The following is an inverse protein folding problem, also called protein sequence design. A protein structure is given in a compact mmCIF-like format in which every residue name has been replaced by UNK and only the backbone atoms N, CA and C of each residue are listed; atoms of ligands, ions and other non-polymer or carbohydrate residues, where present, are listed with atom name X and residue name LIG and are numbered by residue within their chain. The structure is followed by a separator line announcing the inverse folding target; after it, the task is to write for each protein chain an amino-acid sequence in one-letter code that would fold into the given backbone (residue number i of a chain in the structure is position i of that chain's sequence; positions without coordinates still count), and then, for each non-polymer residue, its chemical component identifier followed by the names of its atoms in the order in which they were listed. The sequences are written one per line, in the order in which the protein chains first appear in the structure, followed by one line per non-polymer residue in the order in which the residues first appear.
data_IF_955716120013
#
_entry.id   IF_955716120013
#
_cell.length_a   1.000
_cell.length_b   1.000
_cell.length_c   1.000
_cell.angle_alpha   90.00
_cell.angle_beta   90.00
_cell.angle_gamma   90.00
#
_symmetry.space_group_name_H-M   'P 1'
#
loop_
_entity.id
_entity.type
_entity.pdbx_description
1 polymer ?
2 water ?
#
# COMPACT_ATOMS: atom_id res chain seq x y z
N UNK A 10 -0.74 -25.82 4.18
CA UNK A 10 -2.14 -26.17 3.83
C UNK A 10 -3.10 -24.98 3.86
N UNK A 11 -2.82 -24.00 4.72
CA UNK A 11 -3.63 -22.80 4.84
C UNK A 11 -3.07 -21.67 3.98
N UNK A 12 -3.97 -20.92 3.35
CA UNK A 12 -3.57 -19.77 2.56
C UNK A 12 -4.63 -18.68 2.66
N UNK A 13 -4.19 -17.43 2.69
CA UNK A 13 -5.09 -16.30 2.88
C UNK A 13 -4.89 -15.26 1.79
N UNK A 14 -5.99 -14.65 1.35
CA UNK A 14 -5.94 -13.65 0.28
C UNK A 14 -6.62 -12.37 0.67
N UNK A 15 -5.91 -11.26 0.50
CA UNK A 15 -6.43 -9.90 0.74
C UNK A 15 -6.56 -9.11 -0.56
N UNK A 16 -5.86 -9.56 -1.60
CA UNK A 16 -5.76 -8.80 -2.84
C UNK A 16 -6.89 -9.16 -3.81
N UNK A 17 -8.11 -8.86 -3.36
CA UNK A 17 -9.34 -9.27 -4.02
C UNK A 17 -10.31 -9.55 -2.89
N UNK A 18 -11.46 -10.19 -3.17
CA UNK A 18 -12.34 -10.60 -2.06
C UNK A 18 -11.56 -11.47 -1.08
N UNK A 19 -11.82 -11.29 0.21
CA UNK A 19 -11.16 -12.07 1.25
C UNK A 19 -11.23 -13.57 0.95
N UNK A 20 -10.10 -14.25 1.03
CA UNK A 20 -10.02 -15.67 0.72
C UNK A 20 -9.29 -16.42 1.81
N UNK A 21 -9.89 -17.53 2.20
CA UNK A 21 -9.24 -18.53 3.04
C UNK A 21 -9.31 -19.83 2.26
N UNK A 22 -8.14 -20.39 1.93
CA UNK A 22 -8.12 -21.66 1.21
C UNK A 22 -7.44 -22.73 2.04
N UNK A 23 -8.05 -23.92 2.04
CA UNK A 23 -7.45 -25.08 2.66
C UNK A 23 -7.14 -26.09 1.56
N UNK A 24 -5.86 -26.38 1.36
CA UNK A 24 -5.38 -27.26 0.29
C UNK A 24 -5.72 -26.76 -1.10
N UNK A 25 -5.84 -25.44 -1.24
CA UNK A 25 -6.15 -24.79 -2.51
C UNK A 25 -7.64 -24.64 -2.76
N UNK A 26 -8.46 -25.16 -1.85
CA UNK A 26 -9.91 -25.08 -1.96
C UNK A 26 -10.45 -23.96 -1.07
N UNK A 27 -11.11 -22.95 -1.68
CA UNK A 27 -11.67 -21.84 -0.89
C UNK A 27 -12.66 -22.32 0.15
N UNK A 28 -12.60 -21.69 1.32
CA UNK A 28 -13.49 -22.00 2.45
C UNK A 28 -14.24 -20.72 2.78
N UNK A 29 -15.59 -20.72 2.63
CA UNK A 29 -16.39 -19.55 3.00
C UNK A 29 -16.12 -19.16 4.47
N UNK A 30 -15.79 -17.90 4.71
CA UNK A 30 -15.30 -17.51 6.03
C UNK A 30 -16.35 -16.87 6.97
N UNK A 31 -17.62 -16.89 6.55
CA UNK A 31 -18.72 -16.52 7.45
C UNK A 31 -19.47 -15.25 7.08
N UNK A 32 -20.18 -14.69 8.06
CA UNK A 32 -20.93 -13.44 7.91
C UNK A 32 -19.95 -12.27 7.74
N UNK A 33 -20.43 -11.09 7.25
CA UNK A 33 -19.53 -9.96 7.04
C UNK A 33 -18.68 -9.57 8.26
N UNK A 34 -19.28 -9.58 9.45
CA UNK A 34 -18.56 -9.19 10.65
C UNK A 34 -17.44 -10.20 10.98
N UNK A 35 -17.74 -11.48 10.79
CA UNK A 35 -16.74 -12.53 11.01
C UNK A 35 -15.62 -12.44 9.96
N UNK A 36 -16.00 -12.20 8.71
CA UNK A 36 -15.04 -11.97 7.63
C UNK A 36 -14.16 -10.76 7.94
N UNK A 37 -14.74 -9.70 8.49
CA UNK A 37 -13.97 -8.53 8.91
C UNK A 37 -12.96 -8.84 10.02
N UNK A 38 -13.33 -9.70 10.96
CA UNK A 38 -12.39 -10.18 11.99
C UNK A 38 -11.20 -10.90 11.32
N UNK A 39 -11.50 -11.85 10.43
CA UNK A 39 -10.46 -12.55 9.68
C UNK A 39 -9.58 -11.57 8.90
N UNK A 40 -10.19 -10.64 8.16
CA UNK A 40 -9.43 -9.65 7.40
C UNK A 40 -8.44 -8.87 8.31
N UNK A 41 -8.93 -8.36 9.44
CA UNK A 41 -8.10 -7.64 10.41
C UNK A 41 -6.94 -8.49 10.93
N UNK A 42 -7.20 -9.77 11.20
CA UNK A 42 -6.19 -10.71 11.66
C UNK A 42 -5.12 -11.01 10.58
N UNK A 43 -5.54 -11.17 9.32
CA UNK A 43 -4.60 -11.38 8.21
C UNK A 43 -3.79 -10.10 7.91
N UNK A 44 -4.47 -8.95 7.90
CA UNK A 44 -3.80 -7.65 7.77
C UNK A 44 -2.70 -7.50 8.82
N UNK A 45 -3.02 -7.90 10.06
CA UNK A 45 -2.11 -7.81 11.18
C UNK A 45 -1.44 -9.13 11.53
N UNK A 46 -1.21 -9.96 10.52
CA UNK A 46 -0.65 -11.30 10.72
C UNK A 46 0.61 -11.28 11.57
N UNK A 47 0.67 -12.23 12.50
CA UNK A 47 1.79 -12.40 13.43
C UNK A 47 1.90 -11.30 14.50
N UNK A 48 0.88 -10.45 14.57
CA UNK A 48 0.79 -9.44 15.63
C UNK A 48 -0.58 -9.56 16.30
N UNK A 49 -0.66 -9.20 17.60
CA UNK A 49 -1.97 -9.22 18.25
C UNK A 49 -2.86 -8.08 17.78
N UNK A 50 -4.15 -8.36 17.63
CA UNK A 50 -5.14 -7.33 17.41
C UNK A 50 -6.07 -7.31 18.62
N UNK A 51 -6.11 -6.18 19.29
CA UNK A 51 -6.93 -6.02 20.49
C UNK A 51 -8.41 -6.15 20.19
N UNK A 52 -9.17 -6.60 21.18
CA UNK A 52 -10.62 -6.74 21.05
C UNK A 52 -11.29 -5.40 20.77
N UNK A 53 -10.78 -4.33 21.40
CA UNK A 53 -11.30 -2.98 21.16
C UNK A 53 -11.09 -2.57 19.70
N UNK A 54 -9.92 -2.86 19.14
CA UNK A 54 -9.62 -2.60 17.73
C UNK A 54 -10.59 -3.35 16.80
N UNK A 55 -10.85 -4.62 17.11
CA UNK A 55 -11.79 -5.42 16.34
C UNK A 55 -13.19 -4.82 16.37
N UNK A 56 -13.64 -4.44 17.56
CA UNK A 56 -14.94 -3.81 17.76
C UNK A 56 -15.07 -2.52 16.93
N UNK A 57 -14.03 -1.68 16.97
CA UNK A 57 -13.98 -0.50 16.12
C UNK A 57 -14.05 -0.85 14.63
N UNK A 58 -13.23 -1.79 14.18
CA UNK A 58 -13.23 -2.18 12.75
C UNK A 58 -14.60 -2.71 12.29
N UNK A 59 -15.27 -3.47 13.15
CA UNK A 59 -16.55 -4.08 12.79
C UNK A 59 -17.75 -3.14 12.83
N UNK A 60 -17.86 -2.36 13.90
CA UNK A 60 -19.06 -1.57 14.16
C UNK A 60 -18.79 -0.07 14.26
N UNK A 61 -17.54 0.33 14.05
CA UNK A 61 -17.14 1.74 14.08
C UNK A 61 -17.66 2.42 15.36
N UNK A 62 -18.51 3.42 15.21
CA UNK A 62 -19.01 4.19 16.35
C UNK A 62 -20.13 3.50 17.16
N UNK A 63 -20.80 2.51 16.57
CA UNK A 63 -22.02 1.93 17.17
C UNK A 63 -21.98 0.41 17.38
N UNK A 64 -21.18 -0.07 18.35
CA UNK A 64 -21.23 -1.52 18.60
C UNK A 64 -22.50 -1.91 19.36
N UNK A 65 -23.02 -3.13 19.11
CA UNK A 65 -24.13 -3.64 19.90
C UNK A 65 -23.66 -4.00 21.31
N UNK A 66 -24.60 -4.14 22.24
CA UNK A 66 -24.29 -4.41 23.64
C UNK A 66 -23.45 -5.68 23.82
N UNK A 67 -23.71 -6.69 22.99
CA UNK A 67 -22.99 -7.95 23.09
C UNK A 67 -21.85 -8.09 22.10
N UNK A 68 -21.19 -6.96 21.77
CA UNK A 68 -20.09 -6.94 20.81
C UNK A 68 -18.96 -7.91 21.17
N UNK A 69 -18.55 -7.93 22.43
CA UNK A 69 -17.50 -8.87 22.88
C UNK A 69 -17.91 -10.33 22.75
N UNK A 70 -19.16 -10.65 23.11
CA UNK A 70 -19.72 -11.99 22.91
C UNK A 70 -19.65 -12.41 21.43
N UNK A 71 -19.97 -11.47 20.54
CA UNK A 71 -19.88 -11.71 19.10
C UNK A 71 -18.45 -11.99 18.65
N UNK A 72 -17.50 -11.20 19.13
CA UNK A 72 -16.09 -11.42 18.83
C UNK A 72 -15.68 -12.83 19.25
N UNK A 73 -16.06 -13.24 20.46
CA UNK A 73 -15.77 -14.59 20.96
C UNK A 73 -16.34 -15.66 20.02
N UNK A 74 -17.56 -15.44 19.56
CA UNK A 74 -18.21 -16.37 18.62
C UNK A 74 -17.50 -16.43 17.27
N UNK A 75 -17.05 -15.27 16.77
CA UNK A 75 -16.34 -15.22 15.49
C UNK A 75 -15.02 -15.97 15.54
N UNK A 76 -14.24 -15.75 16.61
CA UNK A 76 -12.97 -16.46 16.81
C UNK A 76 -13.21 -17.97 16.92
N UNK A 77 -14.26 -18.35 17.66
CA UNK A 77 -14.63 -19.76 17.78
C UNK A 77 -14.93 -20.37 16.40
N UNK A 78 -15.78 -19.69 15.64
CA UNK A 78 -16.15 -20.11 14.27
C UNK A 78 -14.95 -20.20 13.33
N UNK A 79 -14.09 -19.19 13.38
CA UNK A 79 -12.90 -19.14 12.54
C UNK A 79 -11.93 -20.29 12.88
N UNK A 80 -11.78 -20.59 14.17
CA UNK A 80 -10.93 -21.68 14.62
C UNK A 80 -11.42 -23.04 14.11
N UNK A 81 -12.75 -23.22 14.10
CA UNK A 81 -13.35 -24.43 13.54
C UNK A 81 -13.01 -24.59 12.06
N UNK A 82 -13.06 -23.48 11.33
CA UNK A 82 -12.70 -23.50 9.92
C UNK A 82 -11.22 -23.81 9.71
N UNK A 83 -10.36 -23.13 10.48
CA UNK A 83 -8.91 -23.29 10.40
C UNK A 83 -8.48 -24.73 10.73
N UNK A 84 -9.18 -25.34 11.68
CA UNK A 84 -8.93 -26.72 12.09
C UNK A 84 -9.11 -27.74 10.98
N UNK A 85 -9.80 -27.32 9.91
CA UNK A 85 -9.94 -28.11 8.69
C UNK A 85 -8.61 -28.38 7.99
N UNK A 86 -7.61 -27.55 8.28
CA UNK A 86 -6.27 -27.71 7.71
C UNK A 86 -5.33 -28.57 8.57
N UNK A 87 -5.88 -29.24 9.58
CA UNK A 87 -5.12 -30.20 10.39
C UNK A 87 -4.16 -29.58 11.41
N UNK A 88 -4.28 -28.27 11.60
CA UNK A 88 -3.46 -27.52 12.54
C UNK A 88 -4.16 -27.35 13.89
N UNK A 89 -3.46 -26.82 14.89
CA UNK A 89 -4.08 -26.52 16.18
C UNK A 89 -4.59 -25.08 16.11
N UNK A 90 -5.93 -24.92 16.02
CA UNK A 90 -6.51 -23.59 15.82
C UNK A 90 -6.21 -22.61 16.96
N UNK A 91 -5.91 -23.15 18.13
CA UNK A 91 -5.54 -22.34 19.30
C UNK A 91 -4.10 -21.82 19.25
N UNK A 92 -3.28 -22.44 18.42
CA UNK A 92 -1.93 -21.95 18.15
C UNK A 92 -1.95 -20.99 16.96
N UNK A 93 -2.63 -21.39 15.89
CA UNK A 93 -2.71 -20.57 14.67
C UNK A 93 -3.48 -19.26 14.92
N UNK A 94 -4.63 -19.36 15.58
CA UNK A 94 -5.39 -18.19 16.01
C UNK A 94 -5.40 -18.15 17.54
N UNK A 95 -4.39 -17.50 18.10
CA UNK A 95 -4.13 -17.55 19.54
C UNK A 95 -4.76 -16.40 20.26
N UNK A 96 -5.31 -16.69 21.44
CA UNK A 96 -5.89 -15.69 22.31
C UNK A 96 -4.82 -15.18 23.25
N UNK A 97 -4.63 -13.86 23.23
CA UNK A 97 -3.74 -13.18 24.17
C UNK A 97 -4.55 -12.18 25.03
N UNK A 98 -4.08 -11.90 26.27
CA UNK A 98 -4.62 -10.69 26.91
C UNK A 98 -4.64 -9.45 25.97
N UNK A 99 -3.54 -9.16 25.25
CA UNK A 99 -3.57 -8.13 24.18
C UNK A 99 -4.41 -8.44 22.93
N UNK A 100 -5.35 -9.39 23.01
CA UNK A 100 -6.27 -9.67 21.90
C UNK A 100 -6.09 -11.01 21.23
N UNK A 101 -6.11 -11.01 19.89
CA UNK A 101 -5.97 -12.23 19.10
C UNK A 101 -4.89 -12.07 18.05
N UNK A 102 -4.14 -13.14 17.81
CA UNK A 102 -3.02 -13.14 16.88
C UNK A 102 -3.12 -14.34 15.93
N UNK A 103 -3.19 -14.04 14.64
CA UNK A 103 -3.10 -15.06 13.61
C UNK A 103 -1.64 -15.26 13.22
N UNK A 104 -1.11 -16.44 13.53
CA UNK A 104 0.29 -16.76 13.27
C UNK A 104 0.42 -17.60 12.02
N UNK A 105 0.90 -16.94 10.96
CA UNK A 105 1.03 -17.56 9.64
C UNK A 105 2.30 -17.04 8.95
N UNK A 106 3.03 -17.91 8.24
CA UNK A 106 4.17 -17.41 7.47
C UNK A 106 3.73 -16.39 6.44
N UNK A 107 4.56 -15.37 6.22
CA UNK A 107 4.30 -14.30 5.25
C UNK A 107 3.89 -14.81 3.86
N UNK A 108 4.57 -15.85 3.39
CA UNK A 108 4.34 -16.39 2.04
C UNK A 108 3.03 -17.17 1.87
N UNK A 109 2.28 -17.33 2.96
CA UNK A 109 0.99 -17.99 2.91
C UNK A 109 -0.14 -16.97 2.78
N UNK A 110 0.25 -15.71 2.59
CA UNK A 110 -0.64 -14.59 2.37
C UNK A 110 -0.32 -14.00 0.99
N UNK A 111 -1.34 -13.73 0.18
CA UNK A 111 -1.09 -13.17 -1.16
C UNK A 111 -0.33 -11.83 -1.13
N UNK A 112 -0.67 -10.99 -0.15
CA UNK A 112 0.05 -9.74 0.07
C UNK A 112 1.53 -9.98 0.40
N UNK A 113 1.79 -10.97 1.26
CA UNK A 113 3.16 -11.37 1.60
C UNK A 113 3.96 -11.80 0.37
N UNK A 114 3.32 -12.56 -0.51
CA UNK A 114 3.98 -12.96 -1.76
C UNK A 114 4.24 -11.75 -2.66
N UNK A 115 3.27 -10.84 -2.73
CA UNK A 115 3.44 -9.61 -3.51
C UNK A 115 4.67 -8.82 -3.03
N UNK A 116 4.74 -8.60 -1.71
CA UNK A 116 5.87 -7.93 -1.07
C UNK A 116 7.22 -8.58 -1.40
N UNK A 117 7.30 -9.91 -1.25
CA UNK A 117 8.54 -10.66 -1.49
C UNK A 117 9.01 -10.54 -2.95
N UNK A 118 8.07 -10.72 -3.87
CA UNK A 118 8.36 -10.66 -5.31
C UNK A 118 8.72 -9.26 -5.80
N UNK A 119 8.07 -8.24 -5.25
CA UNK A 119 8.39 -6.85 -5.61
C UNK A 119 9.81 -6.50 -5.14
N UNK A 120 10.10 -6.83 -3.88
CA UNK A 120 11.45 -6.65 -3.31
C UNK A 120 12.53 -7.35 -4.14
N UNK A 121 12.28 -8.60 -4.53
CA UNK A 121 13.19 -9.35 -5.40
C UNK A 121 13.37 -8.67 -6.76
N UNK A 122 12.29 -8.10 -7.29
CA UNK A 122 12.37 -7.35 -8.54
C UNK A 122 13.19 -6.08 -8.43
N UNK A 123 13.09 -5.41 -7.28
CA UNK A 123 13.85 -4.18 -7.03
C UNK A 123 15.36 -4.47 -6.99
N UNK A 124 15.75 -5.46 -6.19
CA UNK A 124 17.16 -5.85 -6.05
C UNK A 124 17.78 -6.27 -7.39
N UNK A 125 17.00 -6.97 -8.20
CA UNK A 125 17.45 -7.40 -9.52
C UNK A 125 17.69 -6.20 -10.44
N UNK A 126 16.76 -5.25 -10.44
CA UNK A 126 16.87 -4.07 -11.30
C UNK A 126 18.03 -3.17 -10.87
N UNK A 127 18.27 -3.10 -9.56
CA UNK A 127 19.37 -2.32 -8.99
C UNK A 127 20.73 -2.85 -9.44
N UNK A 128 20.80 -4.17 -9.65
CA UNK A 128 22.01 -4.84 -10.11
C UNK A 128 22.07 -4.86 -11.63
N UNK A 129 21.06 -4.29 -12.29
CA UNK A 129 21.01 -4.24 -13.75
C UNK A 129 20.60 -5.56 -14.38
N UNK A 130 19.95 -6.41 -13.59
CA UNK A 130 19.44 -7.69 -14.05
C UNK A 130 17.96 -7.53 -14.39
N UNK A 131 17.70 -6.90 -15.53
CA UNK A 131 16.34 -6.47 -15.89
C UNK A 131 15.40 -7.60 -16.27
N UNK A 132 15.95 -8.66 -16.85
CA UNK A 132 15.17 -9.85 -17.20
C UNK A 132 14.55 -10.50 -15.97
N UNK A 133 15.34 -10.70 -14.93
CA UNK A 133 14.80 -11.29 -13.70
C UNK A 133 13.98 -10.31 -12.85
N UNK A 134 14.27 -9.01 -12.94
CA UNK A 134 13.44 -7.99 -12.32
C UNK A 134 12.01 -8.09 -12.87
N UNK A 135 11.90 -8.18 -14.20
CA UNK A 135 10.62 -8.30 -14.89
C UNK A 135 9.87 -9.58 -14.53
N UNK A 136 10.62 -10.67 -14.36
CA UNK A 136 10.03 -11.95 -13.99
C UNK A 136 9.44 -11.89 -12.58
N UNK A 137 10.17 -11.29 -11.65
CA UNK A 137 9.69 -11.13 -10.28
C UNK A 137 8.46 -10.23 -10.22
N UNK A 138 8.51 -9.13 -10.96
CA UNK A 138 7.39 -8.18 -11.00
C UNK A 138 6.10 -8.78 -11.57
N UNK A 139 6.25 -9.63 -12.58
CA UNK A 139 5.13 -10.38 -13.14
C UNK A 139 4.50 -11.32 -12.10
N UNK A 140 5.36 -12.01 -11.34
CA UNK A 140 4.92 -12.88 -10.25
C UNK A 140 4.19 -12.09 -9.16
N UNK A 141 4.73 -10.90 -8.82
CA UNK A 141 4.10 -10.03 -7.84
C UNK A 141 2.68 -9.66 -8.27
N UNK A 142 2.54 -9.20 -9.51
CA UNK A 142 1.26 -8.74 -10.05
C UNK A 142 0.22 -9.83 -10.24
N UNK A 143 0.66 -11.08 -10.43
CA UNK A 143 -0.26 -12.23 -10.52
C UNK A 143 -0.96 -12.53 -9.20
N UNK A 144 -0.45 -11.99 -8.09
CA UNK A 144 -1.08 -12.16 -6.78
C UNK A 144 -2.39 -11.39 -6.63
N UNK A 145 -2.58 -10.40 -7.49
CA UNK A 145 -3.80 -9.59 -7.49
C UNK A 145 -4.98 -10.28 -8.21
N UNK A 146 -6.09 -10.41 -7.49
CA UNK A 146 -7.29 -11.05 -8.03
C UNK A 146 -8.37 -10.04 -8.37
N UNK A 147 -8.40 -8.93 -7.63
CA UNK A 147 -9.42 -7.91 -7.76
C UNK A 147 -9.21 -6.80 -6.74
N UNK A 148 -10.23 -5.93 -6.56
CA UNK A 148 -10.15 -4.86 -5.57
C UNK A 148 -9.91 -5.41 -4.16
N UNK A 149 -9.01 -4.78 -3.42
CA UNK A 149 -8.64 -5.23 -2.08
C UNK A 149 -9.87 -5.37 -1.18
N UNK A 150 -10.08 -6.57 -0.67
CA UNK A 150 -11.19 -6.89 0.24
C UNK A 150 -12.53 -6.39 -0.30
N UNK A 151 -12.79 -6.73 -1.57
CA UNK A 151 -13.95 -6.25 -2.30
C UNK A 151 -15.27 -6.61 -1.63
N UNK A 152 -15.31 -7.78 -0.99
CA UNK A 152 -16.51 -8.25 -0.29
C UNK A 152 -16.75 -7.53 1.04
N UNK A 153 -15.85 -6.63 1.41
CA UNK A 153 -15.94 -5.92 2.68
C UNK A 153 -15.82 -4.41 2.49
N UNK A 154 -16.14 -3.93 1.29
CA UNK A 154 -15.94 -2.53 0.94
C UNK A 154 -16.78 -1.57 1.78
N UNK A 155 -17.85 -2.09 2.39
CA UNK A 155 -18.71 -1.28 3.25
C UNK A 155 -18.11 -0.98 4.64
N UNK A 156 -16.99 -1.63 4.96
CA UNK A 156 -16.30 -1.40 6.23
C UNK A 156 -15.27 -0.28 6.06
N UNK A 157 -15.32 0.69 6.96
CA UNK A 157 -14.42 1.85 6.88
C UNK A 157 -12.94 1.48 6.78
N UNK A 158 -12.49 0.52 7.60
CA UNK A 158 -11.06 0.17 7.67
C UNK A 158 -10.44 -0.30 6.34
N UNK A 159 -11.28 -0.86 5.47
CA UNK A 159 -10.84 -1.34 4.16
C UNK A 159 -10.35 -0.20 3.26
N UNK A 160 -11.03 0.95 3.31
CA UNK A 160 -10.76 2.08 2.41
C UNK A 160 -9.30 2.57 2.40
N UNK A 161 -8.75 2.98 3.57
CA UNK A 161 -7.35 3.42 3.56
C UNK A 161 -6.34 2.30 3.27
N UNK A 162 -6.67 1.07 3.69
CA UNK A 162 -5.82 -0.09 3.41
C UNK A 162 -5.76 -0.42 1.91
N UNK A 163 -6.92 -0.47 1.26
CA UNK A 163 -7.00 -0.67 -0.19
C UNK A 163 -6.27 0.44 -0.95
N UNK A 164 -6.54 1.69 -0.59
CA UNK A 164 -5.90 2.86 -1.22
C UNK A 164 -4.38 2.76 -1.13
N UNK A 165 -3.88 2.38 0.05
CA UNK A 165 -2.45 2.21 0.28
C UNK A 165 -1.85 1.11 -0.59
N UNK A 166 -2.50 -0.05 -0.68
CA UNK A 166 -2.01 -1.17 -1.49
C UNK A 166 -2.00 -0.87 -2.99
N UNK A 167 -2.95 -0.04 -3.44
CA UNK A 167 -2.97 0.41 -4.84
C UNK A 167 -1.75 1.27 -5.18
N UNK A 168 -1.29 2.11 -4.23
CA UNK A 168 0.00 2.82 -4.39
C UNK A 168 1.13 1.83 -4.76
N UNK A 169 1.17 0.69 -4.06
CA UNK A 169 2.19 -0.33 -4.33
C UNK A 169 1.95 -1.06 -5.65
N UNK A 170 0.68 -1.34 -5.96
CA UNK A 170 0.32 -1.97 -7.24
C UNK A 170 0.81 -1.12 -8.41
N UNK A 171 0.53 0.18 -8.35
CA UNK A 171 0.98 1.14 -9.36
C UNK A 171 2.51 1.12 -9.49
N UNK A 172 3.21 1.18 -8.37
CA UNK A 172 4.68 1.12 -8.37
C UNK A 172 5.20 -0.16 -9.03
N UNK A 173 4.51 -1.28 -8.82
CA UNK A 173 4.88 -2.56 -9.43
C UNK A 173 4.62 -2.55 -10.94
N UNK A 174 3.43 -2.10 -11.34
CA UNK A 174 3.13 -1.88 -12.76
C UNK A 174 4.20 -1.01 -13.45
N UNK A 175 4.57 0.08 -12.77
CA UNK A 175 5.57 1.03 -13.30
C UNK A 175 6.96 0.39 -13.43
N UNK A 176 7.41 -0.27 -12.36
CA UNK A 176 8.71 -0.95 -12.37
C UNK A 176 8.77 -2.10 -13.37
N UNK A 177 7.64 -2.76 -13.58
CA UNK A 177 7.53 -3.82 -14.58
C UNK A 177 7.75 -3.25 -15.99
N UNK A 178 7.13 -2.11 -16.27
CA UNK A 178 7.29 -1.41 -17.55
C UNK A 178 8.72 -0.96 -17.76
N UNK A 179 9.34 -0.40 -16.72
CA UNK A 179 10.75 0.02 -16.78
C UNK A 179 11.67 -1.12 -17.16
N UNK A 180 11.42 -2.28 -16.52
CA UNK A 180 12.19 -3.48 -16.77
C UNK A 180 12.06 -3.97 -18.21
N UNK A 181 10.81 -3.99 -18.71
CA UNK A 181 10.52 -4.44 -20.09
C UNK A 181 11.13 -3.51 -21.13
N UNK A 182 10.99 -2.20 -20.90
CA UNK A 182 11.61 -1.17 -21.75
C UNK A 182 13.13 -1.31 -21.76
N UNK A 183 13.72 -1.51 -20.58
CA UNK A 183 15.15 -1.75 -20.45
C UNK A 183 15.60 -3.01 -21.18
N UNK A 184 14.72 -4.00 -21.28
CA UNK A 184 15.01 -5.26 -21.97
C UNK A 184 14.77 -5.18 -23.47
N UNK A 185 14.37 -4.01 -23.95
CA UNK A 185 14.19 -3.77 -25.38
C UNK A 185 12.79 -4.05 -25.91
N UNK A 186 11.83 -4.16 -25.00
CA UNK A 186 10.45 -4.49 -25.36
C UNK A 186 9.44 -3.36 -25.12
N UNK A 187 9.84 -2.12 -25.43
CA UNK A 187 8.96 -0.96 -25.31
C UNK A 187 7.61 -1.16 -26.03
N UNK A 188 7.67 -1.67 -27.27
CA UNK A 188 6.47 -1.88 -28.08
C UNK A 188 5.45 -2.81 -27.43
N UNK A 189 5.93 -3.75 -26.62
CA UNK A 189 5.09 -4.78 -26.01
C UNK A 189 4.36 -4.35 -24.73
N UNK A 190 4.80 -3.25 -24.11
CA UNK A 190 4.14 -2.74 -22.89
C UNK A 190 3.09 -1.66 -23.13
N UNK A 191 3.02 -1.16 -24.37
CA UNK A 191 2.19 0.00 -24.70
C UNK A 191 0.70 -0.21 -24.39
N UNK A 192 0.14 -1.33 -24.85
CA UNK A 192 -1.28 -1.63 -24.65
C UNK A 192 -1.67 -1.65 -23.17
N UNK A 193 -0.84 -2.29 -22.34
CA UNK A 193 -1.10 -2.38 -20.90
C UNK A 193 -0.98 -1.01 -20.23
N UNK A 194 0.00 -0.21 -20.65
CA UNK A 194 0.18 1.15 -20.15
C UNK A 194 -0.98 2.06 -20.54
N UNK A 195 -1.48 1.90 -21.76
CA UNK A 195 -2.69 2.61 -22.21
C UNK A 195 -3.88 2.31 -21.29
N UNK A 196 -4.10 1.03 -21.00
CA UNK A 196 -5.18 0.62 -20.09
C UNK A 196 -4.98 1.16 -18.67
N UNK A 197 -3.74 1.11 -18.19
CA UNK A 197 -3.41 1.57 -16.85
C UNK A 197 -3.57 3.09 -16.68
N UNK A 198 -3.24 3.85 -17.73
CA UNK A 198 -3.37 5.33 -17.67
C UNK A 198 -4.84 5.78 -17.72
N UNK A 199 -5.74 4.86 -18.09
CA UNK A 199 -7.17 5.12 -18.00
C UNK A 199 -7.71 4.81 -16.60
N UNK A 200 -7.24 3.71 -16.03
CA UNK A 200 -7.64 3.32 -14.68
C UNK A 200 -7.00 4.24 -13.64
N UNK A 201 -5.79 4.71 -13.95
CA UNK A 201 -5.04 5.56 -13.04
C UNK A 201 -4.57 6.83 -13.75
N UNK A 202 -5.52 7.72 -14.10
CA UNK A 202 -5.18 8.84 -14.99
C UNK A 202 -4.18 9.84 -14.41
N UNK A 203 -4.07 9.92 -13.10
CA UNK A 203 -3.25 10.95 -12.45
C UNK A 203 -1.86 10.48 -12.00
N UNK A 204 -1.52 9.22 -12.32
CA UNK A 204 -0.23 8.67 -11.91
C UNK A 204 0.81 8.99 -12.94
N UNK A 205 1.59 10.04 -12.65
CA UNK A 205 2.57 10.55 -13.60
C UNK A 205 3.65 9.53 -13.98
N UNK A 206 4.12 8.71 -13.02
CA UNK A 206 5.11 7.67 -13.39
C UNK A 206 4.60 6.68 -14.44
N UNK A 207 3.31 6.36 -14.44
CA UNK A 207 2.72 5.51 -15.47
C UNK A 207 2.76 6.17 -16.84
N UNK A 208 2.38 7.44 -16.91
CA UNK A 208 2.47 8.23 -18.13
C UNK A 208 3.91 8.37 -18.63
N UNK A 209 4.85 8.56 -17.70
CA UNK A 209 6.27 8.62 -18.04
C UNK A 209 6.71 7.36 -18.81
N UNK A 210 6.28 6.19 -18.35
CA UNK A 210 6.64 4.93 -19.00
C UNK A 210 5.94 4.77 -20.35
N UNK A 211 4.67 5.18 -20.43
CA UNK A 211 3.93 5.10 -21.70
C UNK A 211 4.57 5.98 -22.78
N UNK A 212 4.88 7.23 -22.42
CA UNK A 212 5.51 8.18 -23.32
C UNK A 212 6.89 7.69 -23.77
N UNK A 213 7.65 7.13 -22.82
CA UNK A 213 8.94 6.50 -23.11
C UNK A 213 8.76 5.35 -24.10
N UNK A 214 7.78 4.50 -23.84
CA UNK A 214 7.47 3.36 -24.70
C UNK A 214 7.09 3.77 -26.12
N UNK A 215 6.22 4.77 -26.25
CA UNK A 215 5.87 5.32 -27.58
C UNK A 215 7.13 5.76 -28.33
N UNK A 216 7.94 6.57 -27.64
CA UNK A 216 9.12 7.18 -28.23
C UNK A 216 10.16 6.14 -28.68
N UNK A 217 10.34 5.10 -27.88
CA UNK A 217 11.32 4.06 -28.20
C UNK A 217 10.76 3.00 -29.16
N UNK A 218 9.49 3.16 -29.52
CA UNK A 218 8.86 2.34 -30.55
C UNK A 218 8.73 3.11 -31.86
N UNK A 219 9.58 4.13 -32.03
CA UNK A 219 9.58 5.03 -33.20
C UNK A 219 8.23 5.73 -33.41
N UNK A 220 7.53 6.03 -32.31
CA UNK A 220 6.24 6.71 -32.36
C UNK A 220 6.31 8.03 -31.58
N UNK A 221 7.10 8.97 -32.10
CA UNK A 221 7.33 10.25 -31.44
C UNK A 221 6.03 11.07 -31.34
N UNK A 222 5.23 11.01 -32.40
CA UNK A 222 3.95 11.72 -32.45
C UNK A 222 3.02 11.29 -31.32
N UNK A 223 2.89 9.97 -31.15
CA UNK A 223 2.08 9.41 -30.07
C UNK A 223 2.62 9.79 -28.69
N UNK A 224 3.95 9.86 -28.56
CA UNK A 224 4.60 10.26 -27.31
C UNK A 224 4.27 11.71 -26.95
N UNK A 225 4.42 12.60 -27.93
CA UNK A 225 4.10 14.02 -27.76
C UNK A 225 2.61 14.21 -27.50
N UNK A 226 1.79 13.44 -28.20
CA UNK A 226 0.33 13.46 -28.03
C UNK A 226 -0.09 13.04 -26.63
N UNK A 227 0.57 12.01 -26.10
CA UNK A 227 0.30 11.52 -24.76
C UNK A 227 0.70 12.52 -23.67
N UNK A 228 1.80 13.23 -23.88
CA UNK A 228 2.19 14.28 -22.94
C UNK A 228 1.15 15.41 -22.91
N UNK A 229 0.69 15.81 -24.10
CA UNK A 229 -0.36 16.82 -24.20
C UNK A 229 -1.64 16.37 -23.49
N UNK A 230 -1.97 15.08 -23.64
CA UNK A 230 -3.13 14.50 -22.95
C UNK A 230 -3.02 14.55 -21.42
N UNK A 231 -1.92 14.06 -20.87
CA UNK A 231 -1.72 14.09 -19.42
C UNK A 231 -1.68 15.53 -18.88
N UNK A 232 -1.03 16.43 -19.61
CA UNK A 232 -0.95 17.83 -19.21
C UNK A 232 -2.35 18.44 -19.08
N UNK A 233 -3.20 18.18 -20.07
CA UNK A 233 -4.58 18.64 -20.07
C UNK A 233 -5.37 18.03 -18.90
N UNK A 234 -5.21 16.73 -18.70
CA UNK A 234 -5.86 16.01 -17.61
C UNK A 234 -5.49 16.57 -16.23
N UNK A 235 -4.19 16.73 -15.97
CA UNK A 235 -3.71 17.25 -14.69
C UNK A 235 -4.14 18.70 -14.45
N UNK A 236 -4.12 19.50 -15.52
CA UNK A 236 -4.58 20.90 -15.46
C UNK A 236 -6.07 21.01 -15.13
N UNK A 237 -6.92 20.38 -15.94
CA UNK A 237 -8.37 20.45 -15.75
C UNK A 237 -8.82 19.79 -14.44
N UNK A 238 -8.35 18.56 -14.23
CA UNK A 238 -8.83 17.74 -13.12
C UNK A 238 -8.25 18.11 -11.76
N UNK A 239 -6.97 18.47 -11.73
CA UNK A 239 -6.26 18.67 -10.46
C UNK A 239 -5.80 20.10 -10.23
N UNK A 240 -5.66 20.87 -11.30
CA UNK A 240 -5.15 22.23 -11.22
C UNK A 240 -3.64 22.28 -11.05
N UNK A 241 -2.96 21.23 -11.52
CA UNK A 241 -1.50 21.15 -11.42
C UNK A 241 -0.82 20.98 -12.78
N UNK A 242 0.45 21.37 -12.84
CA UNK A 242 1.31 21.12 -14.01
C UNK A 242 1.91 19.73 -13.89
N UNK A 243 2.41 19.16 -15.01
CA UNK A 243 3.16 17.91 -14.87
C UNK A 243 4.45 18.14 -14.08
N UNK A 244 4.90 17.11 -13.36
CA UNK A 244 6.13 17.20 -12.58
C UNK A 244 7.38 17.29 -13.44
N UNK A 245 8.54 17.57 -12.82
CA UNK A 245 9.81 17.75 -13.54
C UNK A 245 10.23 16.55 -14.40
N UNK A 246 9.86 15.34 -13.99
CA UNK A 246 10.21 14.14 -14.72
C UNK A 246 9.50 14.09 -16.08
N UNK A 247 8.19 14.34 -16.07
CA UNK A 247 7.40 14.40 -17.30
C UNK A 247 7.84 15.55 -18.19
N UNK A 248 8.03 16.72 -17.58
CA UNK A 248 8.49 17.90 -18.32
C UNK A 248 9.83 17.65 -19.01
N UNK A 249 10.81 17.11 -18.29
CA UNK A 249 12.12 16.84 -18.87
C UNK A 249 12.04 15.84 -20.02
N UNK A 250 11.22 14.81 -19.84
CA UNK A 250 11.02 13.75 -20.83
C UNK A 250 10.48 14.32 -22.15
N UNK A 251 9.44 15.15 -22.04
CA UNK A 251 8.84 15.78 -23.21
C UNK A 251 9.85 16.63 -23.99
N UNK A 252 10.69 17.37 -23.27
CA UNK A 252 11.75 18.19 -23.88
C UNK A 252 12.74 17.35 -24.70
N UNK A 253 13.17 16.22 -24.14
CA UNK A 253 14.07 15.30 -24.84
C UNK A 253 13.43 14.79 -26.12
N UNK A 254 12.15 14.42 -26.03
CA UNK A 254 11.39 13.87 -27.15
C UNK A 254 11.16 14.89 -28.26
N UNK A 255 10.85 16.14 -27.88
CA UNK A 255 10.74 17.26 -28.82
C UNK A 255 12.01 17.46 -29.68
N UNK A 256 13.15 17.35 -29.02
CA UNK A 256 14.47 17.55 -29.64
C UNK A 256 15.05 16.24 -30.16
N UNK A 257 14.24 15.18 -30.14
CA UNK A 257 14.67 13.80 -30.41
C UNK A 257 16.07 13.42 -29.91
N UNK A 258 16.27 13.64 -28.61
CA UNK A 258 17.47 13.22 -27.91
C UNK A 258 17.32 11.76 -27.47
N UNK A 259 18.44 11.01 -27.37
CA UNK A 259 18.36 9.64 -26.87
C UNK A 259 17.93 9.54 -25.40
N UNK A 260 17.27 8.44 -25.07
CA UNK A 260 16.95 8.08 -23.70
C UNK A 260 17.85 6.93 -23.26
N UNK A 261 18.10 6.82 -21.96
CA UNK A 261 18.85 5.69 -21.41
C UNK A 261 17.96 4.90 -20.45
N UNK A 262 17.14 4.02 -21.03
CA UNK A 262 16.11 3.27 -20.31
C UNK A 262 16.70 2.29 -19.29
N UNK A 263 17.86 1.71 -19.61
CA UNK A 263 18.56 0.85 -18.66
C UNK A 263 18.99 1.63 -17.43
N UNK A 264 19.61 2.80 -17.64
CA UNK A 264 20.06 3.65 -16.54
C UNK A 264 18.90 4.16 -15.69
N UNK A 265 17.81 4.55 -16.35
CA UNK A 265 16.58 4.98 -15.68
C UNK A 265 16.01 3.88 -14.78
N UNK A 266 15.97 2.65 -15.31
CA UNK A 266 15.43 1.51 -14.56
C UNK A 266 16.32 1.20 -13.36
N UNK A 267 17.64 1.26 -13.57
CA UNK A 267 18.62 1.05 -12.50
C UNK A 267 18.49 2.11 -11.40
N UNK A 268 18.44 3.38 -11.81
CA UNK A 268 18.30 4.51 -10.89
C UNK A 268 17.07 4.37 -10.00
N UNK A 269 15.91 4.12 -10.61
CA UNK A 269 14.67 3.90 -9.85
C UNK A 269 14.82 2.79 -8.80
N UNK A 270 15.33 1.63 -9.21
CA UNK A 270 15.52 0.51 -8.29
C UNK A 270 16.46 0.84 -7.14
N UNK A 271 17.58 1.50 -7.43
CA UNK A 271 18.58 1.87 -6.41
C UNK A 271 17.98 2.80 -5.35
N UNK A 272 17.13 3.72 -5.78
CA UNK A 272 16.35 4.55 -4.88
C UNK A 272 15.40 3.76 -3.98
N UNK A 273 14.82 2.69 -4.52
CA UNK A 273 13.90 1.84 -3.74
C UNK A 273 14.67 0.95 -2.76
N UNK A 274 15.84 0.49 -3.17
CA UNK A 274 16.73 -0.30 -2.32
C UNK A 274 17.03 0.47 -1.02
N UNK A 275 17.32 1.76 -1.15
CA UNK A 275 17.50 2.66 -0.01
C UNK A 275 16.35 2.60 0.99
N UNK A 276 15.12 2.67 0.48
CA UNK A 276 13.92 2.61 1.32
C UNK A 276 13.77 1.24 1.98
N UNK A 277 13.99 0.17 1.19
CA UNK A 277 13.97 -1.20 1.70
C UNK A 277 15.00 -1.45 2.80
N UNK A 278 16.14 -0.79 2.69
CA UNK A 278 17.26 -0.96 3.64
C UNK A 278 16.98 -0.34 5.01
N UNK A 279 16.37 0.83 5.03
CA UNK A 279 16.07 1.52 6.31
C UNK A 279 14.92 0.86 7.08
N UNK A 280 14.13 0.04 6.39
CA UNK A 280 13.07 -0.75 7.02
C UNK A 280 13.66 -1.96 7.76
N UNK A 281 14.85 -2.39 7.33
CA UNK A 281 15.49 -3.58 7.87
C UNK A 281 16.68 -3.21 8.76
N UNK A 282 16.58 -3.53 10.05
CA UNK A 282 17.71 -3.39 10.95
C UNK A 282 18.70 -4.52 10.70
N UNK A 283 19.97 -4.30 11.06
CA UNK A 283 21.06 -5.25 10.76
C UNK A 283 20.88 -6.66 11.33
N UNK A 284 19.99 -6.80 12.31
CA UNK A 284 19.80 -8.08 13.00
C UNK A 284 18.56 -8.85 12.50
N UNK A 285 18.13 -8.56 11.26
CA UNK A 285 16.98 -9.25 10.66
C UNK A 285 15.64 -8.75 11.19
N UNK A 286 15.62 -8.33 12.45
CA UNK A 286 14.44 -7.75 13.07
C UNK A 286 14.09 -6.43 12.40
N UNK A 287 12.85 -6.33 11.90
CA UNK A 287 12.39 -5.16 11.17
C UNK A 287 12.35 -3.90 12.04
N UNK A 288 12.55 -2.74 11.40
CA UNK A 288 12.55 -1.46 12.10
C UNK A 288 11.13 -0.98 12.36
N UNK A 289 10.95 -0.31 13.50
CA UNK A 289 9.66 0.28 13.84
C UNK A 289 9.63 1.73 13.40
N UNK A 290 8.60 2.08 12.63
CA UNK A 290 8.39 3.47 12.22
C UNK A 290 7.74 4.27 13.36
N UNK A 291 8.00 5.57 13.37
CA UNK A 291 7.53 6.45 14.44
C UNK A 291 7.08 7.80 13.88
N UNK A 292 6.07 8.39 14.51
CA UNK A 292 5.78 9.80 14.37
C UNK A 292 6.37 10.51 15.57
N UNK A 293 7.29 11.45 15.33
CA UNK A 293 7.88 12.21 16.42
C UNK A 293 7.29 13.61 16.47
N UNK A 294 6.52 13.88 17.53
CA UNK A 294 5.91 15.19 17.75
C UNK A 294 7.03 16.21 17.95
N UNK A 295 7.09 17.19 17.04
CA UNK A 295 8.16 18.18 17.04
C UNK A 295 8.12 19.07 18.29
N UNK A 296 6.91 19.49 18.68
CA UNK A 296 6.74 20.38 19.83
C UNK A 296 7.05 19.72 21.18
N UNK A 297 6.60 18.47 21.34
CA UNK A 297 6.70 17.79 22.63
C UNK A 297 7.84 16.78 22.73
N UNK A 298 8.35 16.32 21.58
CA UNK A 298 9.37 15.27 21.55
C UNK A 298 8.84 13.86 21.73
N UNK A 299 7.52 13.74 21.89
CA UNK A 299 6.88 12.44 22.09
C UNK A 299 6.91 11.61 20.81
N UNK A 300 7.29 10.34 20.95
CA UNK A 300 7.31 9.41 19.83
C UNK A 300 6.12 8.48 19.86
N UNK A 301 5.44 8.37 18.72
CA UNK A 301 4.33 7.45 18.57
C UNK A 301 4.73 6.33 17.60
N UNK A 302 4.96 5.12 18.12
CA UNK A 302 5.28 3.98 17.26
C UNK A 302 4.11 3.65 16.33
N UNK A 303 4.42 3.36 15.07
CA UNK A 303 3.44 2.84 14.13
C UNK A 303 3.46 1.32 14.23
N UNK A 304 2.75 0.81 15.24
CA UNK A 304 2.82 -0.61 15.61
C UNK A 304 2.03 -1.52 14.66
N UNK A 305 0.80 -1.12 14.33
CA UNK A 305 -0.07 -1.94 13.50
C UNK A 305 0.04 -1.59 12.03
N UNK A 306 -0.58 -2.44 11.19
CA UNK A 306 -0.74 -2.16 9.77
C UNK A 306 -1.35 -0.78 9.52
N UNK A 307 -2.38 -0.43 10.29
CA UNK A 307 -3.06 0.85 10.15
C UNK A 307 -2.97 1.61 11.47
N UNK A 308 -2.40 2.81 11.42
CA UNK A 308 -2.34 3.69 12.59
C UNK A 308 -3.31 4.86 12.43
N UNK A 309 -4.33 4.87 13.27
CA UNK A 309 -5.43 5.83 13.14
C UNK A 309 -5.19 7.10 13.95
N UNK A 310 -5.33 8.25 13.30
CA UNK A 310 -5.03 9.55 13.93
C UNK A 310 -6.26 10.46 13.91
N UNK A 311 -6.57 11.07 15.05
CA UNK A 311 -7.69 11.98 15.14
C UNK A 311 -7.96 12.46 16.55
N UNK A 312 -9.06 13.20 16.70
CA UNK A 312 -9.43 13.82 17.97
C UNK A 312 -10.05 12.84 18.96
N UNK A 313 -10.85 11.88 18.45
CA UNK A 313 -11.55 10.94 19.32
C UNK A 313 -10.60 9.95 19.98
N UNK A 314 -10.91 9.60 21.24
CA UNK A 314 -10.03 8.76 22.06
C UNK A 314 -9.83 7.33 21.52
N UNK A 315 -10.68 6.90 20.60
CA UNK A 315 -10.57 5.57 20.00
C UNK A 315 -9.44 5.47 18.96
N UNK A 316 -8.88 6.62 18.55
CA UNK A 316 -7.72 6.65 17.67
C UNK A 316 -6.47 6.09 18.34
N UNK A 317 -5.53 5.61 17.52
CA UNK A 317 -4.25 5.13 18.00
C UNK A 317 -3.37 6.29 18.47
N UNK A 318 -3.41 7.37 17.70
CA UNK A 318 -2.76 8.62 18.06
C UNK A 318 -3.86 9.67 18.24
N UNK A 319 -4.02 10.12 19.49
CA UNK A 319 -5.06 11.08 19.83
C UNK A 319 -4.51 12.50 19.81
N UNK A 320 -5.10 13.35 18.97
CA UNK A 320 -4.76 14.77 18.91
C UNK A 320 -5.91 15.61 19.47
N UNK A 321 -5.75 16.04 20.72
CA UNK A 321 -6.82 16.60 21.56
C UNK A 321 -7.35 18.00 21.22
N UNK A 322 -7.15 18.44 19.98
CA UNK A 322 -7.52 19.81 19.59
C UNK A 322 -8.86 19.84 18.85
N UNK A 323 -9.68 20.84 19.15
CA UNK A 323 -11.02 20.96 18.57
C UNK A 323 -11.03 21.03 17.04
N UNK A 324 -9.96 21.60 16.45
CA UNK A 324 -9.84 21.70 14.99
C UNK A 324 -9.48 20.40 14.25
N UNK A 325 -8.93 19.43 14.98
CA UNK A 325 -8.64 18.10 14.42
C UNK A 325 -9.95 17.34 14.27
N UNK A 326 -10.11 16.67 13.12
CA UNK A 326 -11.31 15.86 12.85
C UNK A 326 -11.38 14.61 13.75
N UNK A 327 -12.60 14.16 14.03
CA UNK A 327 -12.84 12.98 14.86
C UNK A 327 -11.92 11.81 14.47
N UNK A 328 -11.94 11.50 13.18
CA UNK A 328 -11.02 10.54 12.57
C UNK A 328 -10.40 11.24 11.38
N UNK A 329 -9.15 11.66 11.56
CA UNK A 329 -8.55 12.65 10.67
C UNK A 329 -7.70 12.00 9.56
N UNK A 330 -6.83 11.06 9.96
CA UNK A 330 -5.91 10.41 9.05
C UNK A 330 -5.60 8.99 9.48
N UNK A 331 -5.05 8.19 8.56
CA UNK A 331 -4.55 6.86 8.87
C UNK A 331 -3.23 6.71 8.13
N UNK A 332 -2.22 6.19 8.82
CA UNK A 332 -1.00 5.75 8.14
C UNK A 332 -1.05 4.23 8.04
N UNK A 333 -0.90 3.73 6.82
CA UNK A 333 -0.92 2.29 6.55
C UNK A 333 0.47 1.80 6.16
N UNK A 334 0.92 0.74 6.84
CA UNK A 334 2.14 0.04 6.47
C UNK A 334 1.70 -1.08 5.55
N UNK A 335 2.13 -1.00 4.29
CA UNK A 335 1.74 -1.99 3.28
C UNK A 335 2.66 -3.21 3.23
N UNK A 336 3.75 -3.15 3.99
CA UNK A 336 4.82 -4.14 3.89
C UNK A 336 5.95 -3.62 3.02
N UNK A 337 5.62 -2.63 2.18
CA UNK A 337 6.58 -2.02 1.26
C UNK A 337 6.76 -0.54 1.58
N UNK A 338 5.64 0.13 1.84
CA UNK A 338 5.63 1.56 2.07
C UNK A 338 4.75 1.93 3.25
N UNK A 339 4.97 3.12 3.78
CA UNK A 339 4.01 3.72 4.71
C UNK A 339 3.29 4.81 3.94
N UNK A 340 1.98 4.70 3.87
CA UNK A 340 1.19 5.73 3.17
C UNK A 340 0.17 6.39 4.10
N UNK A 341 0.18 7.71 4.10
CA UNK A 341 -0.77 8.47 4.90
C UNK A 341 -1.99 8.80 4.05
N UNK A 342 -3.16 8.66 4.68
CA UNK A 342 -4.46 8.90 4.05
C UNK A 342 -5.18 10.01 4.79
N UNK A 343 -5.71 10.98 4.06
CA UNK A 343 -6.60 11.98 4.64
C UNK A 343 -8.03 11.43 4.57
N UNK A 344 -8.70 11.39 5.72
CA UNK A 344 -10.05 10.83 5.80
C UNK A 344 -11.12 11.91 5.67
N UNK A 345 -11.06 12.62 4.54
CA UNK A 345 -11.96 13.75 4.26
C UNK A 345 -12.07 14.70 5.45
N UNK A 346 -10.92 15.07 6.01
CA UNK A 346 -10.86 15.96 7.16
C UNK A 346 -11.15 17.40 6.75
N UNK A 347 -11.58 18.20 7.72
CA UNK A 347 -11.86 19.62 7.50
C UNK A 347 -10.60 20.39 7.07
N UNK A 348 -9.50 20.22 7.78
CA UNK A 348 -8.29 21.00 7.54
C UNK A 348 -7.32 20.35 6.56
N UNK A 349 -7.51 19.07 6.29
CA UNK A 349 -6.61 18.31 5.42
C UNK A 349 -5.38 17.79 6.15
N UNK A 350 -4.50 17.13 5.40
CA UNK A 350 -3.22 16.61 5.90
C UNK A 350 -2.11 17.20 5.03
N UNK A 351 -1.05 17.67 5.69
CA UNK A 351 0.03 18.38 5.00
C UNK A 351 1.34 17.63 5.18
N UNK A 352 1.92 17.22 4.04
CA UNK A 352 3.17 16.47 4.04
C UNK A 352 4.19 17.29 3.26
N UNK A 353 5.37 17.45 3.86
CA UNK A 353 6.41 18.30 3.27
C UNK A 353 5.85 19.67 2.90
N UNK A 354 5.02 20.20 3.79
CA UNK A 354 4.45 21.55 3.71
C UNK A 354 3.50 21.80 2.54
N UNK A 355 2.84 20.75 2.06
CA UNK A 355 1.71 20.94 1.13
C UNK A 355 0.57 19.97 1.38
N UNK A 356 -0.66 20.46 1.11
CA UNK A 356 -1.86 19.68 1.35
C UNK A 356 -1.91 18.47 0.40
N UNK A 357 -2.12 17.29 0.96
CA UNK A 357 -2.22 16.09 0.14
C UNK A 357 -3.65 15.96 -0.40
N UNK A 358 -3.78 15.49 -1.62
CA UNK A 358 -5.11 15.41 -2.22
C UNK A 358 -5.83 14.12 -1.88
N UNK A 359 -5.10 13.01 -1.92
CA UNK A 359 -5.69 11.70 -1.61
C UNK A 359 -4.92 11.02 -0.50
N UNK A 360 -3.78 10.47 -0.89
CA UNK A 360 -2.93 9.72 -0.02
C UNK A 360 -1.54 9.91 -0.61
N UNK A 361 -0.53 9.89 0.24
CA UNK A 361 0.82 9.99 -0.26
C UNK A 361 1.73 8.99 0.46
N UNK A 362 2.66 8.43 -0.30
CA UNK A 362 3.70 7.60 0.27
C UNK A 362 4.67 8.47 1.08
N UNK A 363 4.94 8.04 2.31
CA UNK A 363 5.84 8.78 3.19
C UNK A 363 7.30 8.39 2.98
N UNK A 364 8.17 9.39 2.98
CA UNK A 364 9.62 9.18 2.97
C UNK A 364 10.19 9.41 4.37
N UNK A 365 11.24 8.68 4.71
CA UNK A 365 11.94 8.88 5.97
C UNK A 365 12.32 10.36 6.16
N UNK A 366 11.88 10.93 7.27
CA UNK A 366 12.18 12.33 7.60
C UNK A 366 11.12 13.33 7.20
N UNK A 367 10.06 12.87 6.52
CA UNK A 367 8.97 13.75 6.07
C UNK A 367 8.35 14.54 7.23
N UNK A 368 8.12 15.81 6.97
CA UNK A 368 7.34 16.66 7.86
C UNK A 368 5.86 16.39 7.61
N UNK A 369 5.13 16.11 8.69
CA UNK A 369 3.69 15.90 8.61
C UNK A 369 2.98 16.87 9.55
N UNK A 370 1.99 17.60 9.02
CA UNK A 370 1.20 18.51 9.82
C UNK A 370 -0.29 18.13 9.77
N UNK A 371 -0.88 18.03 10.95
CA UNK A 371 -2.32 17.91 11.09
C UNK A 371 -2.77 19.05 11.98
N UNK A 372 -3.45 20.01 11.38
CA UNK A 372 -3.83 21.26 12.05
C UNK A 372 -2.61 21.92 12.69
N UNK A 373 -2.57 22.00 14.03
CA UNK A 373 -1.47 22.67 14.70
C UNK A 373 -0.41 21.68 15.23
N UNK A 374 -0.63 20.40 14.97
CA UNK A 374 0.28 19.34 15.39
C UNK A 374 1.26 19.01 14.27
N UNK A 375 2.56 19.05 14.58
CA UNK A 375 3.58 18.75 13.58
C UNK A 375 4.51 17.64 14.01
N UNK A 376 4.82 16.75 13.07
CA UNK A 376 5.61 15.54 13.34
C UNK A 376 6.69 15.36 12.30
N UNK A 377 7.76 14.67 12.70
CA UNK A 377 8.67 14.05 11.76
C UNK A 377 8.29 12.58 11.69
N UNK A 378 8.07 12.09 10.47
CA UNK A 378 7.92 10.66 10.24
C UNK A 378 9.31 10.04 10.09
N UNK A 379 9.58 9.01 10.89
CA UNK A 379 10.89 8.35 10.87
C UNK A 379 10.74 6.84 10.69
N UNK A 380 11.40 6.30 9.66
CA UNK A 380 11.31 4.87 9.32
C UNK A 380 12.27 4.00 10.14
N UNK A 381 13.33 4.60 10.68
CA UNK A 381 14.41 3.82 11.29
C UNK A 381 14.43 3.78 12.83
N UNK A 382 13.53 4.52 13.46
CA UNK A 382 13.50 4.63 14.93
C UNK A 382 12.96 3.37 15.60
#
# INVERSE_FOLDING_TARGET
MAGSATVEKRLDFGLLGPLQMTIDGTPVPSGTPKQRAVLAMLVINRNRPVGVDALITALWEEWPPSGARASIHSYVSNLRKLLGGAGIDPRVVLAAAPPGYRLSIPDNTCDLGRFVAEKTAGVHAAAAGRFEQASRHLSAALREWRGPVLDDLRDFQFVEPFATALVEDKVLAHTAKAEAEIACGRASAVIAELEALTFEHPYREPLWTQLITAYYLSDRQSDALGAYRRVKTTLADDLGIDPGPTLRALNERILRQQPLDAKKSAKTTAAGTVTVLDQRTMASGQQAVAYLHDIASGRGYPLQAAATRIGRLHDNDIVLDSANVSRHHAVIVDTGTNYVINDLRSSNGVHVQHERIRSAVTLNDGDHIRICDHEFTFQISAGTHGGT
#
